data_IF_200540706220
#
_entry.id   IF_200540706220
#
_cell.length_a   1.000
_cell.length_b   1.000
_cell.length_c   1.000
_cell.angle_alpha   90.00
_cell.angle_beta   90.00
_cell.angle_gamma   90.00
#
_symmetry.space_group_name_H-M   'P 1'
#
loop_
_entity.id
_entity.type
_entity.pdbx_description
1 polymer ?
#
# COMPACT_ATOMS: atom_id res chain seq x y z
N UNK A 1 6.27 11.81 26.31
CA UNK A 1 5.99 12.14 25.85
C UNK A 1 6.04 11.72 24.98
N UNK A 2 5.48 11.99 24.16
CA UNK A 2 5.43 11.68 23.19
C UNK A 2 5.13 11.61 21.76
N UNK A 3 5.13 12.20 21.38
CA UNK A 3 5.41 12.06 20.38
C UNK A 3 5.61 11.01 19.81
N UNK A 4 6.11 9.73 20.19
CA UNK A 4 6.38 8.76 19.33
C UNK A 4 5.01 8.25 18.75
N UNK A 5 3.91 8.71 19.12
CA UNK A 5 2.51 8.51 18.36
C UNK A 5 2.30 9.29 17.34
N UNK A 6 2.91 10.81 17.68
CA UNK A 6 3.15 11.53 16.57
C UNK A 6 3.39 11.17 14.90
N UNK A 7 4.74 10.59 15.20
CA UNK A 7 5.40 9.85 14.52
C UNK A 7 5.35 8.88 13.81
N UNK A 8 4.39 7.74 14.89
CA UNK A 8 4.05 6.38 14.18
C UNK A 8 2.50 7.28 13.05
N UNK A 9 2.07 8.63 13.51
CA UNK A 9 0.72 8.28 12.67
C UNK A 9 1.20 9.15 11.40
N UNK A 10 2.48 9.78 10.97
CA UNK A 10 2.94 10.77 10.44
C UNK A 10 3.49 9.49 8.63
N UNK A 11 2.68 8.81 8.46
CA UNK A 11 2.71 7.80 7.07
C UNK A 11 3.28 8.33 6.34
N UNK A 12 3.21 9.62 5.59
CA UNK A 12 3.52 10.67 4.28
C UNK A 12 4.83 10.32 4.36
N UNK A 13 5.29 11.04 5.87
CA UNK A 13 7.19 11.27 6.06
C UNK A 13 7.25 9.62 5.62
N UNK A 14 7.15 8.81 6.40
CA UNK A 14 7.63 7.08 6.17
C UNK A 14 7.34 6.69 4.76
N UNK A 15 6.52 6.82 3.76
CA UNK A 15 6.43 6.75 2.77
C UNK A 15 7.16 7.19 1.99
N UNK A 16 7.94 8.02 1.92
CA UNK A 16 8.32 9.69 1.22
C UNK A 16 10.31 8.59 1.22
N UNK A 17 10.39 8.47 2.56
CA UNK A 17 11.33 8.19 3.21
C UNK A 17 11.86 6.57 2.14
N UNK A 18 10.86 5.97 2.16
CA UNK A 18 10.58 4.73 2.16
C UNK A 18 11.09 4.52 0.37
N UNK A 19 10.30 5.32 -0.94
CA UNK A 19 10.33 5.50 -1.75
C UNK A 19 11.92 6.23 -2.12
N UNK A 20 12.20 7.32 -1.27
CA UNK A 20 13.78 7.24 -1.41
C UNK A 20 14.61 6.60 -1.71
N UNK A 21 14.44 5.49 -1.01
CA UNK A 21 15.35 4.36 -0.63
C UNK A 21 15.60 3.15 -1.71
N UNK A 22 14.22 3.18 -2.37
CA UNK A 22 13.91 2.32 -2.94
C UNK A 22 14.64 2.26 -4.37
N UNK A 23 15.88 1.14 -4.52
CA UNK A 23 16.32 1.10 -5.51
C UNK A 23 16.30 0.32 -6.62
N UNK A 24 15.32 -1.04 -6.46
CA UNK A 24 14.99 -1.31 -7.67
C UNK A 24 14.50 -0.06 -9.37
N UNK A 25 13.63 0.34 -8.52
CA UNK A 25 13.24 1.42 -9.53
C UNK A 25 12.63 2.60 -8.72
N UNK A 26 12.24 3.51 -9.99
CA UNK A 26 11.69 4.97 -9.37
C UNK A 26 10.20 4.32 -8.92
N UNK A 27 9.95 5.33 -7.75
CA UNK A 27 8.43 4.64 -7.30
C UNK A 27 7.89 6.58 -7.42
N UNK A 28 6.46 6.90 -8.39
CA UNK A 28 5.73 8.11 -8.30
C UNK A 28 5.23 7.78 -6.75
N UNK A 29 4.95 9.00 -6.10
CA UNK A 29 4.23 8.51 -4.49
C UNK A 29 3.34 10.09 -5.10
N UNK A 30 1.81 9.57 -4.44
CA UNK A 30 0.99 10.04 -4.59
C UNK A 30 0.14 9.92 -3.33
N UNK A 31 0.30 10.89 -2.06
CA UNK A 31 -0.37 10.91 -0.93
C UNK A 31 -1.38 12.05 -0.82
N UNK A 32 -2.46 11.39 -0.39
CA UNK A 32 -3.68 12.79 -0.24
C UNK A 32 -4.46 12.21 0.77
N UNK A 33 -4.00 12.71 1.82
CA UNK A 33 -4.63 11.54 3.23
C UNK A 33 -5.00 13.40 3.92
N UNK A 34 -5.90 13.49 4.15
CA UNK A 34 -6.48 14.78 4.97
C UNK A 34 -6.55 13.98 6.77
N UNK A 35 -7.32 12.90 6.99
CA UNK A 35 -7.55 12.75 8.22
C UNK A 35 -7.38 11.69 8.49
N UNK A 36 -6.17 11.60 9.37
CA UNK A 36 -5.06 10.48 10.00
C UNK A 36 -5.72 8.86 9.99
N UNK A 37 -5.51 7.89 9.67
CA UNK A 37 -6.14 6.75 10.43
C UNK A 37 -4.95 6.57 11.43
N UNK A 38 -5.97 5.68 12.19
CA UNK A 38 -5.30 5.09 13.52
C UNK A 38 -4.20 4.11 13.09
N UNK A 39 -4.07 3.59 14.29
CA UNK A 39 -2.58 2.86 14.80
C UNK A 39 -2.39 1.40 13.82
N UNK A 40 -3.46 0.28 14.05
CA UNK A 40 -3.88 -0.23 13.91
C UNK A 40 -4.14 -0.14 11.62
N UNK A 41 -4.47 0.38 11.23
CA UNK A 41 -4.56 0.56 10.11
C UNK A 41 -3.40 1.20 9.77
N UNK A 42 -2.82 1.61 9.88
CA UNK A 42 -1.41 2.55 9.76
C UNK A 42 -0.46 1.17 9.75
N UNK A 43 -0.11 0.69 10.37
CA UNK A 43 0.49 -0.77 10.98
C UNK A 43 0.18 -1.48 9.26
N UNK A 44 -0.81 -1.66 8.96
CA UNK A 44 -1.13 -2.61 8.19
C UNK A 44 -1.01 -2.27 6.70
N UNK A 45 -1.06 -0.93 6.59
CA UNK A 45 -1.18 -0.33 5.30
C UNK A 45 0.44 -0.23 5.10
N UNK A 46 1.58 0.05 5.96
CA UNK A 46 2.72 0.10 5.95
C UNK A 46 3.25 -1.60 5.81
N UNK A 47 2.94 -2.31 5.77
CA UNK A 47 3.10 -3.82 6.09
C UNK A 47 2.89 -4.28 4.49
N UNK A 48 1.21 -3.61 4.00
CA UNK A 48 1.06 -4.46 2.77
C UNK A 48 1.80 -3.20 1.92
N UNK A 49 2.27 -2.00 2.09
CA UNK A 49 3.05 -1.54 0.94
C UNK A 49 4.70 -2.17 1.16
N UNK A 50 5.09 -2.63 2.05
CA UNK A 50 6.36 -3.49 1.79
C UNK A 50 6.38 -4.59 1.53
N UNK A 51 5.42 -5.37 1.53
CA UNK A 51 5.70 -6.56 0.89
C UNK A 51 5.23 -6.72 -0.30
N UNK A 52 4.62 -5.70 -1.08
CA UNK A 52 4.09 -5.09 -2.77
C UNK A 52 5.81 -5.12 -3.03
N UNK A 53 6.43 -3.96 -2.36
CA UNK A 53 7.32 -3.48 -2.93
C UNK A 53 8.47 -4.68 -3.34
N UNK A 54 8.61 -5.63 -2.53
CA UNK A 54 9.71 -6.67 -2.33
C UNK A 54 9.43 -7.30 -3.60
N UNK A 55 8.08 -7.81 -3.40
CA UNK A 55 7.39 -8.73 -4.77
C UNK A 55 7.65 -8.02 -5.93
N UNK A 56 7.77 -6.82 -6.35
CA UNK A 56 8.14 -5.68 -7.56
C UNK A 56 9.89 -6.14 -7.79
N UNK A 57 10.74 -5.89 -6.61
CA UNK A 57 12.24 -6.19 -6.57
C UNK A 57 12.47 -7.86 -7.20
N UNK A 58 11.84 -8.28 -6.27
CA UNK A 58 11.87 -9.60 -6.87
C UNK A 58 11.37 -10.60 -8.15
N UNK A 59 10.14 -9.87 -8.49
CA UNK A 59 9.54 -10.75 -9.61
C UNK A 59 8.99 -9.62 -10.60
N UNK A 60 9.16 -8.52 -10.64
CA UNK A 60 8.91 -7.84 -11.70
C UNK A 60 9.89 -7.14 -12.69
N UNK A 61 9.57 -7.15 -13.83
CA UNK A 61 10.60 -6.48 -14.83
C UNK A 61 10.31 -4.93 -14.70
N UNK A 62 9.39 -4.14 -13.50
CA UNK A 62 9.39 -2.93 -13.96
C UNK A 62 10.32 -1.67 -13.97
N UNK A 63 10.21 -1.09 -14.95
CA UNK A 63 10.68 0.52 -13.95
C UNK A 63 10.50 1.56 -13.67
N UNK A 64 9.03 1.38 -13.20
CA UNK A 64 8.74 2.59 -12.54
C UNK A 64 7.12 1.78 -11.67
N UNK A 65 6.72 2.30 -10.66
CA UNK A 65 5.83 2.25 -9.73
C UNK A 65 5.09 3.51 -9.72
N UNK A 66 4.25 3.05 -9.18
CA UNK A 66 2.80 4.45 -8.71
C UNK A 66 2.74 3.66 -7.77
N UNK A 67 2.67 4.45 -6.01
CA UNK A 67 2.18 4.19 -5.24
C UNK A 67 0.91 5.41 -4.55
N UNK A 68 -0.10 5.13 -4.60
CA UNK A 68 -1.22 6.44 -4.73
C UNK A 68 -1.75 5.43 -3.21
N UNK A 69 -1.98 6.54 -2.40
CA UNK A 69 -3.09 6.24 -1.51
C UNK A 69 -3.84 8.13 -1.07
N UNK A 70 -4.94 7.74 -1.58
CA UNK A 70 -6.03 8.52 -1.09
C UNK A 70 -7.19 8.37 -0.12
N UNK A 71 -7.78 9.88 0.33
CA UNK A 71 -8.93 9.57 1.07
C UNK A 71 -9.95 9.94 0.07
N UNK A 72 -11.44 9.12 0.53
CA UNK A 72 -12.38 9.49 0.08
C UNK A 72 -13.55 9.49 1.20
N UNK A 73 -14.16 10.29 1.08
CA UNK A 73 -15.26 10.95 2.75
C UNK A 73 -15.65 9.23 3.16
N UNK A 74 -15.81 8.28 2.65
CA UNK A 74 -16.09 7.04 3.21
C UNK A 74 -15.16 6.12 3.23
N UNK A 75 -13.99 5.82 2.47
CA UNK A 75 -12.86 5.03 2.83
C UNK A 75 -11.66 5.62 2.55
N UNK A 76 -10.34 4.73 2.06
CA UNK A 76 -9.28 5.04 1.72
C UNK A 76 -9.11 4.22 0.50
N UNK A 77 -8.37 4.86 -0.60
CA UNK A 77 -7.71 3.90 -1.71
C UNK A 77 -6.13 3.32 -1.58
N UNK A 78 -5.75 2.17 -1.37
CA UNK A 78 -4.54 2.18 -1.87
C UNK A 78 -3.99 1.50 -3.50
N UNK A 79 -3.59 1.76 -3.82
CA UNK A 79 -3.38 1.45 -5.49
C UNK A 79 -1.74 1.38 -5.54
N UNK A 80 -1.00 0.38 -6.09
CA UNK A 80 0.05 -0.26 -6.11
C UNK A 80 0.55 -0.62 -7.62
N UNK A 81 1.10 0.01 -8.39
CA UNK A 81 0.77 -0.53 -9.58
C UNK A 81 2.19 -0.45 -9.94
N UNK A 82 3.09 -1.56 -10.81
CA UNK A 82 4.22 -1.74 -11.38
C UNK A 82 3.93 -1.48 -12.90
N UNK A 83 4.51 -1.07 -13.65
CA UNK A 83 4.39 -1.18 -15.37
C UNK A 83 5.40 -2.64 -15.95
N UNK A 84 5.57 -3.40 -15.13
CA UNK A 84 6.49 -4.73 -15.79
C UNK A 84 5.41 -5.88 -16.78
N UNK A 85 6.15 -6.26 -17.24
CA UNK A 85 5.63 -6.98 -17.98
C UNK A 85 5.20 -8.74 -17.63
N UNK A 86 6.11 -8.80 -16.35
CA UNK A 86 6.26 -9.92 -15.84
C UNK A 86 4.89 -10.28 -15.44
N UNK A 87 3.74 -11.34 -15.62
CA UNK A 87 2.87 -11.42 -14.68
C UNK A 87 3.34 -12.33 -13.14
N UNK A 88 3.24 -12.30 -12.12
CA UNK A 88 4.09 -12.94 -11.10
C UNK A 88 3.05 -13.72 -10.09
N UNK A 89 1.52 -13.19 -10.49
CA UNK A 89 0.42 -13.50 -9.28
C UNK A 89 0.34 -14.93 -8.73
N UNK A 90 1.02 -15.82 -9.41
CA UNK A 90 0.90 -16.92 -8.96
C UNK A 90 2.39 -17.80 -9.05
N UNK A 91 3.41 -17.13 -8.65
CA UNK A 91 4.42 -17.16 -7.96
C UNK A 91 4.60 -17.23 -6.40
N UNK A 92 5.45 -18.34 -6.09
CA UNK A 92 5.11 -18.73 -4.69
C UNK A 92 5.91 -17.48 -3.91
N UNK A 93 5.78 -17.48 -2.61
CA UNK A 93 6.15 -16.66 -1.70
C UNK A 93 5.92 -15.37 -2.07
N UNK A 94 5.24 -14.78 -2.80
CA UNK A 94 4.44 -13.23 -3.15
C UNK A 94 3.54 -12.74 -1.90
N UNK A 95 3.36 -13.50 -0.88
CA UNK A 95 2.85 -13.04 -0.19
C UNK A 95 1.13 -12.17 -0.37
N UNK A 96 0.65 -12.66 -1.60
CA UNK A 96 -0.97 -11.79 -1.74
C UNK A 96 -1.71 -12.46 -0.62
N UNK A 97 -1.85 -13.95 0.07
CA UNK A 97 -2.53 -13.82 1.26
C UNK A 97 -2.34 -13.08 2.12
N UNK A 98 -1.18 -12.97 2.96
CA UNK A 98 -1.14 -12.35 3.64
C UNK A 98 -1.71 -11.10 3.47
N UNK A 99 -1.53 -10.07 2.36
CA UNK A 99 -2.25 -8.19 1.93
C UNK A 99 -3.49 -8.90 2.27
N UNK A 100 -3.85 -9.99 1.58
CA UNK A 100 -5.65 -9.72 1.70
C UNK A 100 -6.13 -10.33 3.14
N UNK A 101 -5.52 -10.87 3.40
CA UNK A 101 -5.57 -11.14 5.36
C UNK A 101 -5.62 -9.72 6.08
N UNK A 102 -4.95 -9.05 5.53
CA UNK A 102 -4.09 -7.62 6.39
C UNK A 102 -5.40 -6.94 6.09
N UNK A 103 -6.25 -6.65 4.55
CA UNK A 103 -7.10 -5.85 4.04
C UNK A 103 -8.44 -6.65 4.68
N UNK A 104 -8.82 -7.84 5.08
CA UNK A 104 -9.75 -8.27 5.49
C UNK A 104 -9.78 -7.83 6.61
N UNK A 105 -9.00 -7.65 7.88
CA UNK A 105 -9.02 -7.09 9.33
C UNK A 105 -9.56 -6.16 8.95
N UNK A 106 -8.75 -5.02 8.06
CA UNK A 106 -9.77 -3.25 7.97
C UNK A 106 -10.94 -3.74 7.38
N UNK A 107 -11.96 -4.79 6.94
CA UNK A 107 -12.73 -4.61 6.56
C UNK A 107 -12.91 -4.09 5.08
N UNK A 108 -11.78 -4.20 4.37
CA UNK A 108 -11.64 -3.39 2.96
C UNK A 108 -11.41 -4.59 1.81
N UNK A 109 -11.61 -4.23 0.80
CA UNK A 109 -11.37 -4.97 -0.72
C UNK A 109 -10.50 -4.95 -1.09
N UNK A 110 -9.87 -6.12 -1.47
CA UNK A 110 -8.55 -6.52 -2.34
C UNK A 110 -8.96 -7.08 -3.73
N UNK A 111 -8.29 -6.30 -4.74
CA UNK A 111 -8.25 -7.16 -6.23
C UNK A 111 -7.02 -6.57 -6.70
N UNK A 112 -6.65 -7.43 -7.56
CA UNK A 112 -5.42 -7.57 -8.45
C UNK A 112 -5.96 -7.02 -10.35
N UNK A 113 -5.18 -6.47 -10.54
CA UNK A 113 -5.49 -6.32 -11.98
C UNK A 113 -4.17 -6.15 -13.00
N UNK A 114 -4.48 -6.97 -14.10
CA UNK A 114 -2.93 -7.44 -14.62
C UNK A 114 -3.04 -6.97 -16.56
N UNK A 115 -4.25 -6.03 -16.57
CA UNK A 115 -4.49 -5.93 -18.14
C UNK A 115 -3.29 -4.69 -18.46
N UNK A 116 -2.80 -3.95 -17.43
CA UNK A 116 -2.01 -3.09 -17.79
C UNK A 116 -0.81 -2.94 -16.59
N UNK A 117 0.37 -4.15 -16.47
CA UNK A 117 1.07 -4.04 -15.43
C UNK A 117 0.71 -5.52 -14.47
N UNK A 118 1.51 -4.87 -13.40
CA UNK A 118 0.44 -5.27 -11.83
C UNK A 118 0.07 -4.72 -11.05
N UNK A 119 -1.17 -4.21 -11.22
CA UNK A 119 -2.15 -3.95 -9.89
C UNK A 119 -2.65 -4.29 -8.59
N UNK A 120 -2.45 -3.66 -7.79
CA UNK A 120 -3.31 -4.25 -6.68
C UNK A 120 -3.83 -2.60 -6.02
N UNK A 121 -5.58 -2.87 -6.07
CA UNK A 121 -6.21 -2.04 -5.44
C UNK A 121 -6.96 -2.47 -4.50
N UNK A 122 -6.54 -1.41 -3.37
CA UNK A 122 -7.38 -1.56 -1.94
C UNK A 122 -8.08 -0.48 -1.86
N UNK A 123 -9.32 -1.38 -1.08
CA UNK A 123 -10.30 -0.41 -0.74
C UNK A 123 -10.45 -0.26 0.83
N UNK A 124 -10.23 0.48 1.48
CA UNK A 124 -11.10 0.41 2.92
C UNK A 124 -11.51 1.30 3.86
N UNK A 125 -12.89 0.64 4.59
CA UNK A 125 -13.69 1.45 4.93
C UNK A 125 -13.21 2.31 6.03
N UNK A 126 -13.70 4.17 6.15
CA UNK A 126 -13.37 4.41 7.27
C UNK A 126 -14.16 3.69 8.59
N UNK A 127 -13.46 3.86 9.89
CA UNK A 127 -13.97 3.58 11.33
C UNK A 127 -15.17 4.33 11.57
N UNK A 128 -16.06 3.72 11.72
CA UNK A 128 -17.11 4.60 12.33
C UNK A 128 -17.26 4.62 13.34
N UNK A 129 -17.48 6.04 13.71
CA UNK A 129 -17.12 6.45 15.30
C UNK A 129 -18.47 6.64 15.57
N UNK A 130 -19.20 6.75 15.45
CA UNK A 130 -20.56 6.96 16.01
C UNK A 130 -21.01 6.24 16.96
N UNK A 131 -20.50 5.44 17.21
CA UNK A 131 -21.51 4.32 18.25
C UNK A 131 -21.75 4.81 19.71
#
# INVERSE_FOLDING_TARGET
VHDLHDDALDLHIVLQKLCEEYTFCKIQLEYDIVHPFGNTMYYHILAIIKEALHNITRHSNANMVSLTLREQPAFYQLIIHDNGTDIYIKKEGIGLQNMKDRVDQMHGFFNILTDDGFQIFITIPKEDKTV
#
